data_IF_225998741289
#
_entry.id   IF_225998741289
#
_cell.length_a   1.000
_cell.length_b   1.000
_cell.length_c   1.000
_cell.angle_alpha   90.00
_cell.angle_beta   90.00
_cell.angle_gamma   90.00
#
_symmetry.space_group_name_H-M   'P 1'
#
loop_
_entity.id
_entity.type
_entity.pdbx_description
1 polymer ?
#
# COMPACT_ATOMS: atom_id res chain seq x y z
N UNK A 1 4.31 -27.97 -16.51
CA UNK A 1 4.76 -27.31 -15.17
C UNK A 1 3.40 -27.01 -14.55
N UNK A 2 2.77 -27.39 -13.42
CA UNK A 2 1.67 -27.76 -12.96
C UNK A 2 1.07 -26.83 -12.24
N UNK A 3 -0.35 -26.48 -12.31
CA UNK A 3 -1.28 -25.13 -11.57
C UNK A 3 -0.59 -24.70 -10.02
N UNK A 4 -0.23 -25.77 -9.33
CA UNK A 4 0.16 -25.78 -8.00
C UNK A 4 1.80 -24.67 -8.27
N UNK A 5 2.53 -24.85 -8.49
CA UNK A 5 3.97 -24.12 -8.52
C UNK A 5 3.61 -22.21 -8.96
N UNK A 6 2.21 -22.20 -10.07
CA UNK A 6 2.10 -20.52 -10.08
C UNK A 6 1.09 -20.26 -9.00
N UNK A 7 -0.05 -20.90 -8.39
CA UNK A 7 -0.36 -20.71 -6.83
C UNK A 7 0.51 -20.16 -5.94
N UNK A 8 1.45 -21.36 -5.87
CA UNK A 8 2.35 -21.00 -4.62
C UNK A 8 3.12 -20.07 -4.56
N UNK A 9 3.64 -19.78 -6.06
CA UNK A 9 4.13 -18.36 -6.37
C UNK A 9 3.69 -17.20 -6.18
N UNK A 10 2.66 -17.19 -6.64
CA UNK A 10 1.08 -15.81 -6.05
C UNK A 10 0.87 -16.00 -4.72
N UNK A 11 0.78 -17.31 -3.75
CA UNK A 11 0.96 -17.09 -2.42
C UNK A 11 1.61 -16.88 -1.65
N UNK A 12 3.23 -17.02 -2.53
CA UNK A 12 4.60 -16.50 -1.79
C UNK A 12 4.76 -15.01 -1.89
N UNK A 13 4.00 -14.35 -3.19
CA UNK A 13 4.42 -12.80 -3.48
C UNK A 13 3.48 -12.30 -2.74
N UNK A 14 2.01 -12.73 -2.21
CA UNK A 14 1.03 -11.55 -1.46
C UNK A 14 1.44 -11.90 -0.38
N UNK A 15 2.06 -12.88 0.60
CA UNK A 15 2.40 -13.08 1.52
C UNK A 15 4.07 -12.18 2.06
N UNK A 16 4.86 -12.07 1.27
CA UNK A 16 5.62 -11.15 1.26
C UNK A 16 5.15 -9.23 1.33
N UNK A 17 4.00 -9.26 1.12
CA UNK A 17 3.58 -7.76 1.32
C UNK A 17 3.38 -7.34 2.26
N UNK A 18 4.06 -7.07 3.33
CA UNK A 18 3.66 -6.62 4.94
C UNK A 18 2.75 -5.10 4.68
N UNK A 19 1.64 -4.94 3.82
CA UNK A 19 0.95 -3.11 3.96
C UNK A 19 0.73 -3.04 5.22
N UNK A 20 1.50 -1.89 5.73
CA UNK A 20 0.98 -1.70 6.72
C UNK A 20 0.68 -0.29 6.43
N UNK A 21 -0.75 -0.15 7.09
CA UNK A 21 -1.18 1.39 6.74
C UNK A 21 -0.79 2.30 7.92
N UNK A 22 -0.15 3.42 7.81
CA UNK A 22 0.32 4.83 8.81
C UNK A 22 -0.97 5.58 8.86
N UNK A 23 -1.49 5.29 9.87
CA UNK A 23 -2.75 5.95 10.41
C UNK A 23 -1.92 7.50 11.10
N UNK A 24 -2.53 8.67 11.34
CA UNK A 24 -1.83 9.93 11.71
C UNK A 24 -3.03 10.76 11.96
N UNK A 25 -3.70 10.23 13.75
CA UNK A 25 -4.72 11.50 13.90
C UNK A 25 -4.35 12.89 14.54
N UNK A 26 -4.59 13.90 14.18
CA UNK A 26 -4.64 15.29 14.38
C UNK A 26 -5.58 15.85 15.88
N UNK A 27 -4.35 15.59 16.96
CA UNK A 27 -5.10 16.29 18.62
C UNK A 27 -4.64 17.38 18.38
N UNK A 28 -5.42 18.29 19.29
CA UNK A 28 -5.43 19.61 19.12
C UNK A 28 -4.66 19.87 20.59
N UNK A 29 -3.22 20.64 20.49
CA UNK A 29 -2.31 20.80 22.30
C UNK A 29 -2.74 20.69 23.34
N UNK A 30 -2.47 19.80 24.34
CA UNK A 30 -2.29 20.31 25.92
C UNK A 30 -0.71 20.03 26.07
N UNK A 31 -0.19 21.04 26.47
CA UNK A 31 1.09 21.27 26.92
C UNK A 31 1.39 20.29 28.30
N UNK A 32 2.60 19.52 27.47
CA UNK A 32 3.45 18.59 28.71
C UNK A 32 4.54 19.05 28.67
N UNK A 33 5.39 19.99 29.01
CA UNK A 33 7.24 19.80 29.04
C UNK A 33 7.87 18.70 28.92
N UNK A 34 8.15 18.39 27.91
CA UNK A 34 9.21 17.38 27.58
C UNK A 34 10.25 17.74 26.72
N UNK A 35 11.56 17.70 27.41
CA UNK A 35 12.52 18.49 26.50
C UNK A 35 12.72 17.45 25.54
N UNK A 36 12.67 18.79 24.40
CA UNK A 36 12.66 17.74 23.03
C UNK A 36 13.99 16.65 22.99
N UNK A 37 13.44 15.44 22.67
CA UNK A 37 14.41 14.59 21.71
C UNK A 37 15.09 15.04 20.67
N UNK A 38 16.02 15.38 20.65
CA UNK A 38 17.05 15.60 19.23
C UNK A 38 17.19 14.33 18.52
N UNK A 39 16.97 14.66 17.48
CA UNK A 39 16.57 13.15 16.48
C UNK A 39 17.89 13.73 14.95
N UNK A 40 19.01 13.39 15.32
CA UNK A 40 19.82 13.07 13.86
C UNK A 40 19.12 12.07 12.88
N UNK A 41 18.36 11.64 12.45
CA UNK A 41 17.43 11.09 11.36
C UNK A 41 18.49 10.76 9.99
N UNK A 42 19.04 9.44 9.41
CA UNK A 42 19.67 9.53 8.16
C UNK A 42 18.54 9.85 7.40
N UNK A 43 18.74 10.78 6.17
CA UNK A 43 17.89 10.81 4.98
C UNK A 43 17.57 8.64 4.27
N UNK A 44 16.70 8.94 3.85
CA UNK A 44 16.58 7.57 2.79
C UNK A 44 15.92 7.61 1.92
N UNK A 45 15.73 7.18 0.41
CA UNK A 45 14.94 7.28 -0.41
C UNK A 45 15.31 5.90 -1.54
N UNK A 46 13.77 5.27 -1.99
CA UNK A 46 13.83 4.65 -3.09
C UNK A 46 14.36 5.24 -4.44
N UNK A 47 14.56 5.34 -5.59
CA UNK A 47 14.75 5.91 -6.87
C UNK A 47 13.45 5.78 -7.63
N UNK A 48 12.61 6.35 -6.90
CA UNK A 48 10.56 6.39 -7.48
C UNK A 48 10.81 8.18 -7.87
N UNK A 49 10.48 7.74 -8.70
CA UNK A 49 9.78 9.42 -9.27
C UNK A 49 8.35 9.31 -9.59
N UNK A 50 7.74 9.94 -9.26
CA UNK A 50 6.52 10.36 -9.60
C UNK A 50 5.68 10.23 -11.00
N UNK A 51 6.78 10.89 -11.83
CA UNK A 51 6.10 11.22 -13.25
C UNK A 51 6.26 9.64 -13.98
N UNK A 52 7.16 8.49 -13.18
CA UNK A 52 7.16 7.05 -13.83
C UNK A 52 6.65 5.93 -13.04
N UNK A 53 6.52 6.27 -11.48
CA UNK A 53 6.69 5.17 -11.03
C UNK A 53 5.32 5.54 -10.58
N UNK A 54 4.22 6.10 -10.62
CA UNK A 54 2.61 6.48 -10.36
C UNK A 54 1.84 5.98 -11.58
N UNK A 55 0.76 6.19 -11.00
CA UNK A 55 0.06 6.11 -12.53
C UNK A 55 -0.33 7.48 -13.17
N UNK A 56 -0.77 7.52 -14.27
CA UNK A 56 -1.44 9.05 -15.09
C UNK A 56 -2.64 9.33 -14.63
N UNK A 57 -3.51 8.85 -14.37
CA UNK A 57 -4.52 9.52 -14.03
C UNK A 57 -4.82 9.08 -12.44
N UNK A 58 -5.62 10.28 -12.07
CA UNK A 58 -6.55 10.22 -10.71
C UNK A 58 -7.18 9.07 -9.85
N UNK A 59 -6.88 8.90 -8.78
CA UNK A 59 -8.01 7.85 -8.21
C UNK A 59 -9.48 8.56 -8.11
N UNK A 60 -10.23 7.40 -8.69
CA UNK A 60 -11.56 7.66 -9.08
C UNK A 60 -12.43 6.71 -7.80
N UNK A 61 -14.05 7.08 -8.02
CA UNK A 61 -14.40 6.57 -7.43
C UNK A 61 -15.78 5.54 -7.98
N UNK A 62 -16.22 4.32 -7.27
CA UNK A 62 -17.41 3.81 -8.13
C UNK A 62 -18.17 4.58 -9.40
N UNK A 63 -18.42 5.57 -9.32
CA UNK A 63 -19.11 6.84 -10.39
C UNK A 63 -18.04 6.38 -11.53
N UNK A 64 -16.89 6.54 -11.48
CA UNK A 64 -16.09 6.80 -12.88
C UNK A 64 -15.73 4.96 -13.16
N UNK A 65 -16.10 3.79 -12.99
CA UNK A 65 -16.01 2.30 -13.40
C UNK A 65 -17.54 1.60 -13.39
N UNK A 66 -17.25 0.65 -14.33
CA UNK A 66 -18.36 -0.55 -14.29
C UNK A 66 -17.50 -1.32 -13.43
N UNK A 67 -16.38 -1.24 -13.24
CA UNK A 67 -16.06 -2.88 -12.56
C UNK A 67 -15.51 -3.09 -10.81
N UNK A 68 -15.80 -4.02 -10.75
CA UNK A 68 -15.91 -4.29 -9.36
C UNK A 68 -15.52 -6.06 -8.87
N UNK A 69 -14.85 -5.94 -7.64
CA UNK A 69 -14.69 -6.86 -7.38
C UNK A 69 -15.20 -8.45 -7.46
N UNK A 70 -15.20 -9.25 -8.30
CA UNK A 70 -16.09 -10.31 -8.91
C UNK A 70 -15.58 -11.74 -8.71
N UNK A 71 -16.08 -12.47 -9.31
CA UNK A 71 -15.62 -14.02 -8.79
C UNK A 71 -14.45 -14.92 -9.69
N UNK A 72 -14.09 -13.78 -10.51
CA UNK A 72 -12.46 -14.17 -11.19
C UNK A 72 -11.97 -13.41 -10.54
N UNK A 73 -12.08 -12.40 -9.52
CA UNK A 73 -10.87 -11.90 -8.43
C UNK A 73 -10.74 -12.21 -7.43
N UNK A 74 -11.86 -13.06 -7.25
CA UNK A 74 -12.16 -14.26 -5.78
C UNK A 74 -11.26 -15.13 -6.03
N UNK A 75 -10.95 -16.27 -7.68
CA UNK A 75 -10.27 -16.85 -7.77
C UNK A 75 -9.02 -16.41 -7.66
N UNK A 76 -8.61 -15.32 -8.46
CA UNK A 76 -7.04 -14.48 -8.49
C UNK A 76 -6.39 -14.74 -6.80
N UNK A 77 -7.49 -13.70 -6.33
CA UNK A 77 -6.62 -13.91 -4.81
C UNK A 77 -6.77 -14.87 -3.72
N UNK A 78 -7.57 -15.95 -3.63
CA UNK A 78 -8.20 -17.10 -2.84
C UNK A 78 -7.89 -18.21 -3.29
N UNK A 79 -7.67 -18.37 -5.13
CA UNK A 79 -7.95 -19.79 -5.44
C UNK A 79 -8.82 -20.62 -5.35
N UNK A 80 -9.41 -21.66 -5.50
CA UNK A 80 -10.41 -22.20 -5.91
C UNK A 80 -11.38 -22.50 -4.67
N UNK A 81 -11.00 -22.63 -3.42
CA UNK A 81 -11.58 -22.11 -2.39
C UNK A 81 -13.09 -21.32 -1.85
N UNK A 82 -12.94 -20.34 -2.52
CA UNK A 82 -14.21 -19.23 -2.64
C UNK A 82 -14.97 -19.71 -3.57
N UNK A 83 -14.83 -21.24 -4.01
CA UNK A 83 -15.69 -21.42 -5.10
C UNK A 83 -16.62 -22.53 -4.79
N UNK A 84 -18.08 -22.80 -4.67
CA UNK A 84 -18.72 -23.60 -4.43
C UNK A 84 -17.97 -24.80 -5.49
N UNK A 85 -18.01 -26.18 -4.63
CA UNK A 85 -17.42 -27.23 -4.91
C UNK A 85 -16.05 -27.07 -5.59
N UNK A 86 -15.08 -26.08 -5.61
CA UNK A 86 -13.98 -25.68 -5.78
C UNK A 86 -13.56 -25.59 -7.25
N UNK A 87 -15.20 -25.38 -8.18
CA UNK A 87 -15.13 -25.29 -9.44
C UNK A 87 -14.74 -23.77 -9.59
N UNK A 88 -13.88 -23.25 -10.27
CA UNK A 88 -13.45 -22.27 -10.79
C UNK A 88 -14.12 -21.12 -12.05
N UNK A 89 -14.61 -22.48 -12.85
CA UNK A 89 -15.39 -21.85 -14.11
C UNK A 89 -16.41 -22.76 -14.52
N UNK A 90 -17.69 -21.95 -14.37
CA UNK A 90 -18.03 -20.76 -13.92
C UNK A 90 -17.98 -20.80 -12.34
N UNK A 91 -16.84 -19.97 -11.72
CA UNK A 91 -17.06 -19.59 -10.08
C UNK A 91 -18.65 -19.53 -9.54
N UNK A 92 -19.00 -19.93 -8.60
CA UNK A 92 -19.92 -19.33 -7.98
C UNK A 92 -19.60 -19.25 -6.37
N UNK A 93 -19.41 -17.98 -6.56
CA UNK A 93 -18.88 -18.16 -4.72
C UNK A 93 -19.60 -18.52 -3.73
N UNK A 94 -19.22 -19.31 -2.99
CA UNK A 94 -19.62 -19.36 -1.31
C UNK A 94 -20.04 -18.04 -0.37
N UNK A 95 -20.54 -18.25 0.21
CA UNK A 95 -21.48 -17.27 1.10
C UNK A 95 -20.60 -16.42 1.03
N UNK A 96 -19.67 -16.94 1.90
CA UNK A 96 -18.76 -16.11 2.93
C UNK A 96 -17.82 -14.92 1.62
N UNK A 97 -17.16 -15.66 0.69
CA UNK A 97 -16.81 -14.90 -0.52
C UNK A 97 -17.89 -13.60 -1.32
N UNK A 98 -18.61 -14.18 -1.50
CA UNK A 98 -19.92 -13.10 -1.77
C UNK A 98 -19.54 -12.23 -0.76
N UNK A 99 -20.03 -11.95 0.38
CA UNK A 99 -20.29 -11.43 1.49
C UNK A 99 -19.40 -10.10 1.62
N UNK A 100 -17.91 -10.59 1.16
CA UNK A 100 -16.77 -10.73 1.37
C UNK A 100 -16.44 -9.28 0.35
N UNK A 101 -16.65 -9.90 -0.76
CA UNK A 101 -16.49 -8.53 -1.96
C UNK A 101 -17.91 -7.85 -2.16
N UNK A 102 -18.68 -8.05 -1.34
CA UNK A 102 -19.66 -6.76 -1.72
C UNK A 102 -19.44 -5.69 -0.45
N UNK A 103 -18.79 -6.38 0.18
CA UNK A 103 -18.27 -5.69 1.56
C UNK A 103 -17.24 -4.43 1.25
N UNK A 104 -16.35 -4.84 0.53
CA UNK A 104 -15.10 -4.46 -0.14
C UNK A 104 -15.59 -3.53 -1.37
N UNK A 105 -16.37 -3.79 -2.20
CA UNK A 105 -17.23 -2.99 -3.59
C UNK A 105 -17.62 -2.00 -2.46
N UNK A 106 -18.80 -2.03 -1.49
CA UNK A 106 -19.03 -0.53 -0.57
C UNK A 106 -17.92 0.05 -0.19
N UNK A 107 -16.85 -0.47 0.70
CA UNK A 107 -15.79 0.30 1.25
C UNK A 107 -14.91 1.08 -0.09
N UNK A 108 -14.66 0.55 -0.99
CA UNK A 108 -14.03 1.40 -2.16
C UNK A 108 -14.78 2.71 -2.79
N UNK A 109 -15.76 3.02 -2.26
CA UNK A 109 -17.09 3.48 -3.42
C UNK A 109 -16.39 4.80 -3.30
N UNK A 110 -15.69 5.73 -2.82
CA UNK A 110 -15.26 6.57 -2.34
C UNK A 110 -13.76 6.60 -3.00
N UNK A 111 -13.20 5.78 -3.60
CA UNK A 111 -11.47 5.39 -4.13
C UNK A 111 -11.12 4.53 -3.91
N UNK A 112 -10.39 4.12 -4.68
CA UNK A 112 -9.23 3.39 -4.59
C UNK A 112 -7.68 3.68 -4.40
N UNK A 113 -7.61 4.32 -3.50
CA UNK A 113 -6.04 5.00 -3.29
C UNK A 113 -5.32 3.82 -2.58
N UNK A 114 -5.59 3.13 -1.51
CA UNK A 114 -4.92 1.67 -1.20
C UNK A 114 -4.19 0.86 -2.52
N UNK A 115 -5.10 0.85 -3.23
CA UNK A 115 -4.48 -0.21 -4.82
C UNK A 115 -3.87 0.91 -5.44
N UNK A 116 -3.86 2.25 -5.45
CA UNK A 116 -2.82 2.37 -5.96
C UNK A 116 -1.42 2.51 -5.85
N UNK A 117 -1.80 2.72 -4.05
CA UNK A 117 -0.24 2.31 -3.62
C UNK A 117 0.05 1.05 -3.56
N UNK A 118 -0.39 -0.06 -3.28
CA UNK A 118 -0.12 -1.16 -3.43
C UNK A 118 0.12 -1.55 -4.72
N UNK A 119 -0.05 -1.11 -6.12
CA UNK A 119 0.37 -1.65 -7.53
C UNK A 119 1.49 -0.94 -7.75
N UNK A 120 1.41 0.31 -7.16
CA UNK A 120 2.91 1.21 -7.51
C UNK A 120 4.14 0.95 -7.03
N UNK A 121 3.68 0.59 -5.64
CA UNK A 121 4.76 -0.41 -4.52
C UNK A 121 4.91 -1.70 -5.20
N UNK A 122 4.43 -2.68 -5.74
CA UNK A 122 4.48 -4.04 -6.73
C UNK A 122 5.58 -4.05 -7.89
N UNK A 123 4.80 -2.93 -8.45
CA UNK A 123 4.98 -2.48 -9.85
C UNK A 123 6.66 -2.40 -9.53
N UNK A 124 6.87 -1.38 -8.97
CA UNK A 124 8.59 -0.74 -8.29
C UNK A 124 9.41 -1.61 -7.93
N UNK A 125 9.05 -2.39 -7.80
CA UNK A 125 9.69 -3.49 -6.39
C UNK A 125 10.16 -5.09 -7.75
N UNK A 126 8.97 -5.06 -8.41
CA UNK A 126 9.28 -6.28 -9.36
C UNK A 126 9.82 -5.65 -10.82
N UNK A 127 10.45 -4.29 -10.89
CA UNK A 127 10.66 -3.34 -11.94
C UNK A 127 9.54 -3.82 -13.26
N UNK A 128 8.12 -3.85 -13.05
CA UNK A 128 7.67 -4.13 -13.98
C UNK A 128 7.57 -3.24 -15.15
N UNK A 129 7.31 -3.75 -16.43
CA UNK A 129 7.26 -2.88 -17.86
C UNK A 129 5.87 -3.13 -18.60
N UNK A 130 5.21 -2.17 -19.15
CA UNK A 130 5.52 -1.42 -19.43
C UNK A 130 5.45 -0.32 -17.77
N UNK A 131 6.45 1.10 -17.64
CA UNK A 131 6.44 1.42 -16.37
C UNK A 131 4.66 2.03 -16.05
N UNK A 132 5.13 2.17 -14.85
CA UNK A 132 3.43 2.55 -14.04
C UNK A 132 2.63 3.82 -14.93
N UNK A 133 3.32 4.67 -15.30
CA UNK A 133 2.54 5.87 -15.66
C UNK A 133 1.90 5.62 -17.37
N UNK A 134 2.19 4.23 -17.78
CA UNK A 134 1.97 3.91 -19.15
C UNK A 134 0.49 3.53 -19.05
N UNK A 135 0.19 3.05 -17.65
CA UNK A 135 -0.90 1.94 -17.68
C UNK A 135 -1.96 2.48 -17.84
N UNK A 136 -3.36 2.53 -19.44
CA UNK A 136 -4.35 2.98 -19.18
C UNK A 136 -5.26 2.66 -18.17
N UNK A 137 -6.27 3.83 -17.80
CA UNK A 137 -7.28 3.19 -17.11
C UNK A 137 -8.65 2.75 -17.75
N UNK A 138 -7.92 1.25 -17.90
CA UNK A 138 -8.93 -0.07 -18.57
C UNK A 138 -9.07 -0.85 -17.53
N UNK A 139 -10.08 -1.98 -17.94
CA UNK A 139 -10.81 -3.17 -16.82
C UNK A 139 -9.54 -3.98 -16.40
N UNK A 140 -8.36 -4.18 -16.76
CA UNK A 140 -7.70 -4.91 -16.53
C UNK A 140 -6.56 -4.09 -14.99
N UNK A 141 -6.36 -2.73 -15.59
CA UNK A 141 -5.71 -1.78 -14.48
C UNK A 141 -6.35 -2.00 -13.11
N UNK A 142 -7.82 -1.26 -13.87
CA UNK A 142 -8.85 -0.99 -12.52
C UNK A 142 -9.22 -2.48 -11.76
N UNK A 143 -9.84 -3.55 -12.15
CA UNK A 143 -9.44 -4.54 -11.62
C UNK A 143 -8.41 -5.20 -10.68
N UNK A 144 -7.32 -4.47 -11.14
CA UNK A 144 -5.85 -4.65 -10.18
C UNK A 144 -6.09 -3.59 -8.98
N UNK A 145 -5.97 -2.66 -9.36
CA UNK A 145 -6.39 -1.73 -8.41
C UNK A 145 -6.92 -1.92 -7.54
N UNK A 146 -8.55 -2.62 -7.86
CA UNK A 146 -9.69 -3.27 -6.85
C UNK A 146 -8.99 -4.42 -5.98
N UNK A 147 -8.10 -5.40 -6.81
CA UNK A 147 -7.50 -6.63 -6.00
C UNK A 147 -6.89 -6.13 -4.83
N UNK A 148 -5.98 -4.65 -4.94
CA UNK A 148 -4.76 -3.94 -4.58
C UNK A 148 -5.60 -3.49 -3.35
N UNK A 149 -6.61 -2.97 -3.36
CA UNK A 149 -7.49 -2.26 -2.49
C UNK A 149 -8.02 -3.47 -1.47
N UNK A 150 -8.34 -4.04 -1.80
CA UNK A 150 -9.03 -5.32 -1.50
C UNK A 150 -8.56 -5.85 -0.09
N UNK A 151 -6.53 -6.19 0.06
CA UNK A 151 -5.82 -7.02 0.66
C UNK A 151 -5.98 -5.81 2.04
N UNK A 152 -5.98 -5.16 2.22
CA UNK A 152 -7.01 -3.81 3.53
C UNK A 152 -7.71 -5.06 4.40
N UNK A 153 -8.08 -5.35 3.98
CA UNK A 153 -9.34 -6.15 4.39
C UNK A 153 -8.92 -7.66 4.83
N UNK A 154 -7.69 -8.05 4.51
CA UNK A 154 -7.12 -9.22 4.89
C UNK A 154 -6.87 -9.63 6.25
N UNK A 155 -7.56 -10.49 7.29
CA UNK A 155 -6.99 -10.51 8.76
C UNK A 155 -5.83 -10.53 8.92
N UNK A 156 -4.44 -10.55 8.12
CA UNK A 156 -2.78 -10.73 8.33
C UNK A 156 -3.03 -9.06 8.18
N UNK A 157 -3.08 -8.24 7.21
CA UNK A 157 -3.11 -7.26 7.05
C UNK A 157 -3.73 -6.28 7.84
N UNK A 158 -5.28 -6.67 8.44
CA UNK A 158 -5.54 -5.86 9.71
C UNK A 158 -5.20 -6.15 10.81
N UNK A 159 -4.40 -7.26 11.26
CA UNK A 159 -3.54 -6.68 12.53
C UNK A 159 -2.07 -6.73 12.46
N UNK A 160 -1.30 -6.56 11.39
CA UNK A 160 -0.55 -5.76 11.22
C UNK A 160 -0.56 -4.13 11.07
N UNK A 161 -1.89 -3.66 10.32
CA UNK A 161 -2.37 -2.33 10.42
C UNK A 161 -2.80 -2.01 12.05
N UNK A 162 -2.78 -2.75 13.06
CA UNK A 162 -3.67 -2.50 14.34
C UNK A 162 -2.32 -2.41 15.28
N UNK A 163 -1.42 -2.92 14.72
CA UNK A 163 0.30 -3.12 15.11
C UNK A 163 0.87 -1.79 14.78
N UNK A 164 0.49 -1.40 13.56
CA UNK A 164 1.32 0.25 13.39
C UNK A 164 0.80 1.50 13.94
N UNK A 165 -0.69 1.16 14.07
CA UNK A 165 -1.43 2.12 14.38
C UNK A 165 -1.16 2.54 15.93
N UNK A 166 -0.20 1.80 16.74
CA UNK A 166 -0.25 1.73 18.21
C UNK A 166 1.54 2.22 18.40
N UNK A 167 2.21 2.67 17.19
CA UNK A 167 3.11 2.99 17.22
C UNK A 167 3.74 4.19 16.99
N UNK A 168 4.77 5.15 17.65
CA UNK A 168 4.88 6.33 17.81
C UNK A 168 4.92 6.66 16.41
N UNK A 169 4.87 7.90 15.76
CA UNK A 169 5.35 8.32 14.87
C UNK A 169 7.27 8.37 14.41
N UNK A 170 8.12 8.41 15.66
CA UNK A 170 9.61 8.15 15.17
C UNK A 170 9.58 6.67 14.85
N UNK A 171 9.21 5.53 15.42
CA UNK A 171 9.04 3.99 15.35
C UNK A 171 8.64 4.15 13.88
N UNK A 172 7.05 4.61 13.30
CA UNK A 172 6.93 4.90 11.78
C UNK A 172 7.92 5.26 10.95
N UNK A 173 8.58 6.55 11.64
CA UNK A 173 9.70 6.84 10.48
C UNK A 173 11.19 6.35 10.16
N UNK A 174 11.40 5.47 11.35
CA UNK A 174 12.61 4.91 11.18
C UNK A 174 12.22 3.57 10.59
N UNK A 175 10.89 3.03 10.68
CA UNK A 175 10.71 1.59 9.51
C UNK A 175 10.28 1.71 8.22
N UNK A 176 9.96 3.00 7.82
CA UNK A 176 10.69 3.33 6.68
C UNK A 176 11.84 3.80 6.35
N UNK A 177 12.50 4.60 6.69
CA UNK A 177 14.41 4.82 6.56
C UNK A 177 14.61 3.35 6.42
N UNK A 178 14.57 2.43 7.16
CA UNK A 178 15.21 0.82 7.40
C UNK A 178 14.45 0.60 6.10
N UNK A 179 13.31 0.30 5.67
CA UNK A 179 12.61 0.07 4.52
C UNK A 179 13.53 0.20 3.15
N UNK A 180 13.63 1.74 3.33
CA UNK A 180 13.95 2.43 1.80
C UNK A 180 15.80 2.12 1.69
N UNK A 181 16.14 1.65 2.55
CA UNK A 181 18.01 1.96 2.84
C UNK A 181 17.94 0.07 2.23
N UNK A 182 18.82 -0.43 1.66
CA UNK A 182 19.53 -1.48 1.60
C UNK A 182 19.79 -2.79 2.64
N UNK A 183 18.91 -3.46 2.79
CA UNK A 183 18.88 -4.38 4.13
C UNK A 183 19.53 -5.44 3.38
N UNK A 184 20.52 -6.33 3.04
CA UNK A 184 20.94 -7.39 2.48
C UNK A 184 19.66 -8.40 2.41
N UNK A 185 20.15 -8.49 0.60
CA UNK A 185 19.54 -10.01 -0.08
C UNK A 185 18.40 -10.78 0.38
N UNK A 186 17.56 -11.04 0.91
CA UNK A 186 17.09 -12.67 1.14
C UNK A 186 17.12 -12.76 -0.04
N UNK A 187 18.20 -14.40 -0.44
CA UNK A 187 18.88 -15.31 -1.22
C UNK A 187 17.04 -16.06 -2.29
N UNK A 188 16.31 -15.04 -1.58
CA UNK A 188 14.98 -15.82 -2.09
C UNK A 188 13.80 -14.71 -3.38
N UNK A 189 14.63 -13.73 -3.09
CA UNK A 189 13.68 -12.44 -3.87
C UNK A 189 14.61 -12.24 -5.43
N UNK A 190 13.96 -12.20 -6.45
CA UNK A 190 14.21 -11.69 -7.68
C UNK A 190 13.57 -9.99 -8.15
N UNK A 191 13.85 -9.24 -6.89
CA UNK A 191 13.10 -7.88 -6.87
C UNK A 191 14.02 -7.55 -6.09
N UNK A 192 14.84 -6.90 -6.61
CA UNK A 192 16.25 -5.64 -6.47
C UNK A 192 17.31 -6.59 -5.60
N UNK A 193 17.97 -6.98 -6.46
CA UNK A 193 19.81 -6.75 -5.99
C UNK A 193 20.28 -5.48 -6.30
N UNK A 194 20.64 -5.16 -5.36
CA UNK A 194 21.24 -3.97 -5.00
C UNK A 194 21.40 -2.34 -5.82
N UNK A 195 21.17 -1.33 -5.05
CA UNK A 195 21.77 -0.85 -3.90
C UNK A 195 20.32 0.11 -3.02
N UNK A 196 19.69 -0.36 -3.56
CA UNK A 196 18.03 0.38 -2.74
C UNK A 196 16.54 -0.93 -1.85
N UNK A 197 16.65 -0.32 -1.33
CA UNK A 197 15.27 -1.36 -0.67
C UNK A 197 14.21 -1.51 -0.81
N UNK A 198 13.29 -1.78 -0.47
CA UNK A 198 11.69 -2.05 -1.18
C UNK A 198 10.68 -1.15 -0.36
N UNK A 199 9.84 -0.58 -1.24
CA UNK A 199 8.10 0.19 -1.04
C UNK A 199 7.82 -0.91 0.20
N UNK A 200 7.77 -1.27 1.18
CA UNK A 200 7.05 -2.01 1.82
C UNK A 200 5.99 -1.81 2.71
N UNK A 201 5.76 -0.03 2.69
CA UNK A 201 4.70 0.57 3.73
C UNK A 201 3.94 1.08 2.74
N UNK A 202 2.51 1.28 3.06
CA UNK A 202 1.88 2.15 2.55
C UNK A 202 1.38 3.47 3.84
N UNK A 203 1.00 4.86 3.46
CA UNK A 203 0.87 5.31 4.31
C UNK A 203 -0.72 5.84 4.41
N UNK A 204 -1.33 5.46 5.24
CA UNK A 204 -2.97 5.84 5.34
C UNK A 204 -3.30 7.03 6.58
N UNK A 205 -3.77 8.15 5.87
CA UNK A 205 -4.04 9.38 6.57
C UNK A 205 -5.90 9.84 6.51
N UNK A 206 -5.57 9.13 8.23
CA UNK A 206 -7.37 8.95 8.52
C UNK A 206 -7.72 10.55 9.60
N UNK A 207 -8.55 10.67 8.92
CA UNK A 207 -9.92 12.26 9.90
C UNK A 207 -10.84 10.92 10.39
N UNK A 208 -11.97 11.99 11.39
CA UNK A 208 -13.29 11.61 11.43
C UNK A 208 -14.15 11.34 9.95
N UNK A 209 -14.15 12.21 9.12
CA UNK A 209 -15.02 11.86 7.83
C UNK A 209 -14.26 11.31 6.41
N UNK A 210 -13.11 10.54 6.71
CA UNK A 210 -12.18 9.43 5.78
C UNK A 210 -10.47 9.04 5.70
N UNK A 211 -10.88 8.33 5.18
CA UNK A 211 -9.10 8.26 5.01
C UNK A 211 -8.44 7.95 3.68
N UNK A 212 -6.97 8.24 3.50
CA UNK A 212 -6.58 8.37 2.04
C UNK A 212 -4.97 7.38 2.55
N UNK A 213 -4.87 6.57 1.31
CA UNK A 213 -3.40 6.06 1.19
C UNK A 213 -2.71 6.80 0.32
N UNK A 214 -1.52 6.51 0.56
CA UNK A 214 -0.20 6.92 -0.21
C UNK A 214 0.84 6.01 -0.28
N UNK A 215 1.68 6.22 -0.78
CA UNK A 215 2.71 5.39 -1.17
C UNK A 215 3.93 6.13 -0.98
N UNK A 216 4.61 6.07 0.44
CA UNK A 216 5.63 6.32 0.88
C UNK A 216 7.19 6.00 -0.58
N UNK A 217 7.74 6.84 -0.43
CA UNK A 217 9.24 6.97 -1.02
C UNK A 217 10.77 7.80 -0.86
N UNK A 218 10.40 8.68 0.27
CA UNK A 218 11.07 9.06 0.72
C UNK A 218 11.67 9.52 2.08
N UNK A 219 12.68 9.97 2.94
CA UNK A 219 12.40 10.69 4.23
C UNK A 219 13.54 11.35 4.24
N UNK A 220 12.95 12.78 4.46
CA UNK A 220 13.96 13.82 4.66
C UNK A 220 14.16 14.46 5.69
N UNK A 221 14.91 15.06 6.68
CA UNK A 221 14.63 15.66 7.80
C UNK A 221 15.07 17.10 7.67
N UNK A 222 13.95 17.99 7.65
CA UNK A 222 14.30 19.12 7.42
C UNK A 222 15.07 20.16 8.95
N UNK A 223 14.59 19.57 10.05
CA UNK A 223 15.31 19.86 11.25
C UNK A 223 15.85 18.90 12.25
N UNK A 224 15.92 18.60 13.62
CA UNK A 224 16.46 17.83 14.32
C UNK A 224 15.00 17.26 15.12
N UNK A 225 13.91 17.64 14.38
CA UNK A 225 12.60 17.26 14.91
C UNK A 225 11.79 17.23 13.77
N UNK A 226 12.08 17.48 12.65
CA UNK A 226 10.52 17.65 11.39
C UNK A 226 11.27 16.99 10.39
N UNK A 227 10.71 15.62 10.08
CA UNK A 227 10.75 14.57 8.86
C UNK A 227 9.59 15.49 7.36
N UNK A 228 10.20 15.10 6.55
CA UNK A 228 9.09 14.85 5.59
C UNK A 228 9.32 14.07 5.09
N UNK A 229 8.29 13.21 4.42
CA UNK A 229 7.90 11.92 3.74
C UNK A 229 7.52 11.94 2.66
N UNK A 230 7.99 11.71 1.68
CA UNK A 230 7.73 12.15 0.22
C UNK A 230 7.11 10.98 -0.24
N UNK A 231 6.15 11.34 -0.97
CA UNK A 231 4.91 10.06 -1.27
C UNK A 231 4.05 10.01 -2.78
N UNK A 232 3.54 9.12 -3.03
CA UNK A 232 2.82 8.99 -4.74
C UNK A 232 1.35 9.19 -4.79
N UNK A 233 1.07 10.57 -4.63
CA UNK A 233 -0.52 10.27 -4.15
C UNK A 233 -1.29 10.48 -5.55
N UNK A 234 -2.03 9.07 -5.38
CA UNK A 234 -3.02 9.06 -6.74
C UNK A 234 -3.58 10.16 -6.63
N UNK A 235 -4.48 10.83 -5.74
CA UNK A 235 -5.29 12.18 -6.38
C UNK A 235 -4.46 13.21 -6.65
N UNK A 236 -2.98 13.34 -6.83
CA UNK A 236 -2.48 14.04 -7.83
C UNK A 236 -1.29 13.84 -8.46
N UNK A 237 -1.91 13.03 -9.71
CA UNK A 237 -0.70 12.27 -10.67
C UNK A 237 0.29 12.94 -10.70
N UNK A 238 1.76 12.70 -11.04
CA UNK A 238 3.06 13.13 -11.69
C UNK A 238 3.43 14.55 -10.95
N UNK A 239 2.51 14.50 -9.35
CA UNK A 239 3.42 16.08 -8.70
C UNK A 239 3.84 15.10 -7.24
N UNK A 240 4.99 15.66 -7.16
CA UNK A 240 6.04 15.68 -5.88
C UNK A 240 5.05 16.30 -4.94
N UNK A 241 4.53 15.44 -3.87
CA UNK A 241 3.55 15.21 -2.69
C UNK A 241 4.50 14.91 -1.13
N UNK A 242 4.29 15.31 -0.10
CA UNK A 242 4.88 14.96 1.46
C UNK A 242 4.00 15.30 2.39
N UNK A 243 4.00 14.28 3.25
CA UNK A 243 3.40 14.18 4.62
C UNK A 243 4.85 15.22 5.59
N UNK A 244 4.43 16.20 6.26
CA UNK A 244 5.24 16.55 7.45
C UNK A 244 5.08 15.85 8.74
N UNK A 245 6.02 15.51 9.37
CA UNK A 245 5.69 14.61 10.64
C UNK A 245 6.93 15.63 11.76
N UNK A 246 6.45 16.00 12.62
CA UNK A 246 6.73 16.33 13.69
C UNK A 246 6.81 15.22 14.86
N UNK A 247 8.05 14.95 15.08
CA UNK A 247 8.77 14.15 16.22
C UNK A 247 9.19 14.21 17.56
N UNK A 248 8.97 15.51 17.79
CA UNK A 248 8.36 16.28 18.76
C UNK A 248 7.04 16.09 19.35
N UNK A 249 6.07 16.04 18.91
CA UNK A 249 5.08 15.26 18.93
C UNK A 249 4.91 13.73 19.79
N UNK A 250 4.30 14.03 20.85
CA UNK A 250 4.55 12.27 21.67
C UNK A 250 3.06 11.73 21.31
N UNK A 251 2.80 11.56 20.20
CA UNK A 251 1.58 10.48 19.19
C UNK A 251 1.80 8.86 18.51
#
# INVERSE_FOLDING_TARGET
MTNSSVTQLQRKKINRFVLSVIAAALIIVGCSGGTPETFSGQDAALPMDPTIDGFAFPNFGEQDTNEFLGAADLVIMFGPTVCTDEITDPCRPIAEAAAWAMMVNSARASGHCEGFAVQSALRFDEQAEPKTIFLPKDTNVTRALIRGFATQFLPEVQKETTKWAKKSLKEKVDALIKSFSAATPDTDSKSLAEPYGQAQFTAGLYTEVGGHALLPYAVAFVDETTARISVLDSNWPGRERYITVDLAANE
#
